data_IF_665259193371
#
_entry.id   IF_665259193371
#
_cell.length_a   1.000
_cell.length_b   1.000
_cell.length_c   1.000
_cell.angle_alpha   90.00
_cell.angle_beta   90.00
_cell.angle_gamma   90.00
#
_symmetry.space_group_name_H-M   'P 1'
#
loop_
_entity.id
_entity.type
_entity.pdbx_description
1 polymer ?
#
# COMPACT_ATOMS: atom_id res chain seq x y z
N UNK A 1 15.30 19.83 -19.57
CA UNK A 1 15.54 18.53 -18.81
C UNK A 1 14.79 17.99 -18.34
N UNK A 2 14.43 16.64 -19.54
CA UNK A 2 13.83 15.46 -18.85
C UNK A 2 14.36 14.61 -17.82
N UNK A 3 13.74 15.53 -16.57
CA UNK A 3 14.13 14.91 -15.15
C UNK A 3 13.26 13.15 -15.22
N UNK A 4 13.75 12.06 -16.09
CA UNK A 4 13.03 10.81 -15.54
C UNK A 4 12.90 10.49 -13.68
N UNK A 5 12.25 10.81 -13.18
CA UNK A 5 11.43 10.47 -11.96
C UNK A 5 11.69 8.58 -12.58
N UNK A 6 12.70 8.45 -11.59
CA UNK A 6 13.02 6.92 -10.98
C UNK A 6 12.53 6.83 -9.22
N UNK A 7 11.81 6.03 -9.02
CA UNK A 7 11.46 5.29 -8.52
C UNK A 7 11.96 4.47 -7.71
N UNK A 8 13.26 4.66 -6.14
CA UNK A 8 14.35 3.82 -6.15
C UNK A 8 14.07 4.09 -4.52
N UNK A 9 14.03 2.02 -4.55
CA UNK A 9 13.84 1.43 -3.68
C UNK A 9 14.84 2.30 -2.15
N UNK A 10 14.52 2.46 -0.78
CA UNK A 10 14.85 3.28 -0.11
C UNK A 10 15.71 2.23 0.60
N UNK A 11 15.51 0.62 0.65
CA UNK A 11 16.22 -0.45 1.28
C UNK A 11 17.25 -0.87 0.46
N UNK A 12 17.69 -1.41 -1.04
CA UNK A 12 18.36 -1.60 -1.47
C UNK A 12 19.18 -0.90 -2.54
N UNK A 13 18.78 0.39 -3.15
CA UNK A 13 18.71 1.56 -4.00
C UNK A 13 18.73 1.29 -5.40
N UNK A 14 18.27 0.22 -5.08
CA UNK A 14 17.71 -0.50 -7.05
C UNK A 14 16.38 0.34 -7.28
N UNK A 15 16.20 0.35 -9.07
CA UNK A 15 15.00 1.14 -8.98
C UNK A 15 13.86 -0.08 -9.08
N UNK A 16 12.55 0.31 -8.53
CA UNK A 16 11.90 -0.21 -8.72
C UNK A 16 10.80 -0.14 -10.04
N UNK A 17 10.19 -1.60 -10.01
CA UNK A 17 9.58 -1.65 -11.38
C UNK A 17 8.22 -1.59 -11.06
N UNK A 18 7.51 -1.18 -11.93
CA UNK A 18 5.85 -1.61 -12.01
C UNK A 18 5.08 -2.63 -12.52
N UNK A 19 4.27 -2.86 -11.71
CA UNK A 19 3.90 -4.47 -11.58
C UNK A 19 2.29 -4.31 -12.17
N UNK A 20 1.95 -3.26 -11.97
CA UNK A 20 0.54 -2.97 -12.60
C UNK A 20 0.10 -1.55 -12.11
N UNK A 21 -0.25 -1.20 -13.74
CA UNK A 21 -1.27 0.28 -13.55
C UNK A 21 -2.87 -0.25 -13.85
N UNK A 22 -3.43 0.35 -13.28
CA UNK A 22 -4.69 0.91 -13.76
C UNK A 22 -5.20 2.37 -13.19
N UNK A 23 -6.89 2.31 -13.99
CA UNK A 23 -7.70 3.88 -13.93
C UNK A 23 -8.66 3.25 -12.92
N UNK A 24 -9.34 4.45 -11.84
CA UNK A 24 -9.70 4.01 -10.77
C UNK A 24 -10.68 5.45 -11.07
N UNK A 25 -11.86 5.06 -11.26
CA UNK A 25 -13.10 6.23 -11.50
C UNK A 25 -13.42 7.13 -9.48
N UNK A 26 -13.00 7.94 -8.98
CA UNK A 26 -13.21 8.23 -7.63
C UNK A 26 -14.64 9.65 -8.54
N UNK A 27 -15.78 9.64 -8.24
CA UNK A 27 -16.63 10.77 -7.95
C UNK A 27 -16.39 11.00 -10.16
N UNK A 28 -16.33 12.53 -10.35
CA UNK A 28 -16.57 12.74 -11.33
C UNK A 28 -14.38 12.70 -12.02
N UNK A 29 -13.66 12.44 -11.30
CA UNK A 29 -12.05 12.39 -11.52
C UNK A 29 -12.12 10.86 -11.96
N UNK A 30 -10.76 10.53 -12.46
CA UNK A 30 -10.20 9.55 -13.05
C UNK A 30 -8.87 9.80 -12.48
N UNK A 31 -8.75 8.78 -11.89
CA UNK A 31 -7.13 8.37 -11.33
C UNK A 31 -6.38 7.62 -11.80
N UNK A 32 -5.37 7.59 -12.07
CA UNK A 32 -4.05 6.42 -12.38
C UNK A 32 -3.37 6.26 -11.45
N UNK A 33 -3.65 4.83 -11.12
CA UNK A 33 -2.74 4.44 -10.31
C UNK A 33 -1.99 3.34 -10.62
N UNK A 34 -0.90 3.27 -9.68
CA UNK A 34 0.60 2.54 -10.41
C UNK A 34 1.08 1.50 -9.06
N UNK A 35 1.10 0.49 -9.08
CA UNK A 35 1.80 -0.85 -8.45
C UNK A 35 2.71 -0.88 -9.10
N UNK A 36 4.03 -0.74 -7.60
CA UNK A 36 5.65 -0.62 -8.30
C UNK A 36 6.10 -1.87 -7.24
N UNK A 37 6.96 -2.43 -7.74
CA UNK A 37 7.82 -3.51 -6.68
C UNK A 37 9.36 -3.35 -6.92
N UNK A 38 9.87 -3.95 -5.80
CA UNK A 38 11.68 -3.81 -5.84
C UNK A 38 11.76 -4.96 -6.71
N UNK A 39 12.93 -4.85 -7.81
CA UNK A 39 13.21 -5.91 -8.51
C UNK A 39 13.85 -7.03 -7.82
N UNK A 40 14.58 -6.85 -6.32
CA UNK A 40 14.91 -7.75 -5.73
C UNK A 40 14.47 -8.68 -4.95
N UNK A 41 14.32 -10.04 -4.83
CA UNK A 41 12.95 -10.62 -4.14
C UNK A 41 13.50 -10.47 -2.84
N UNK A 42 14.71 -10.63 -2.26
CA UNK A 42 14.95 -11.01 -0.99
C UNK A 42 14.71 -9.63 -0.03
N UNK A 43 14.92 -8.33 -0.75
CA UNK A 43 14.42 -7.21 -0.36
C UNK A 43 12.61 -6.87 -0.61
N UNK A 44 11.92 -7.29 -1.59
CA UNK A 44 11.02 -7.52 -1.68
C UNK A 44 9.89 -7.66 -0.58
N UNK A 45 10.55 -9.48 -0.20
CA UNK A 45 10.26 -9.86 1.36
C UNK A 45 9.90 -8.99 2.34
N UNK A 46 10.93 -8.63 2.95
CA UNK A 46 11.14 -7.98 3.62
C UNK A 46 10.31 -6.98 3.73
N UNK A 47 9.64 -5.79 2.93
CA UNK A 47 9.12 -4.86 2.49
C UNK A 47 7.59 -5.58 3.07
N UNK A 48 7.34 -6.92 2.12
CA UNK A 48 6.18 -7.01 2.40
C UNK A 48 5.54 -7.93 3.39
N UNK A 49 6.29 -8.46 3.89
CA UNK A 49 6.71 -8.82 5.53
C UNK A 49 6.15 -7.88 6.74
N UNK A 50 7.02 -6.52 6.26
CA UNK A 50 6.61 -5.51 7.21
C UNK A 50 5.09 -4.98 7.04
N UNK A 51 5.03 -4.75 5.52
CA UNK A 51 3.26 -4.02 4.63
C UNK A 51 2.12 -5.25 5.55
N UNK A 52 2.54 -6.65 5.38
CA UNK A 52 1.43 -7.57 6.25
C UNK A 52 1.00 -7.72 7.50
N UNK A 53 2.35 -7.32 8.44
CA UNK A 53 2.74 -6.80 9.98
C UNK A 53 2.22 -5.45 10.21
N UNK A 54 1.75 -4.83 9.31
CA UNK A 54 1.22 -3.26 9.72
C UNK A 54 -0.18 -3.34 9.14
N UNK A 55 -0.47 -4.11 7.97
CA UNK A 55 -1.79 -4.26 7.95
C UNK A 55 -3.16 -5.05 8.82
N UNK A 56 -2.02 -6.11 9.32
CA UNK A 56 -3.05 -6.83 10.36
C UNK A 56 -2.73 -5.99 11.83
N UNK A 57 -1.98 -5.16 12.01
CA UNK A 57 -2.22 -4.16 13.38
C UNK A 57 -3.17 -3.12 12.89
N UNK A 58 -3.68 -2.81 11.78
CA UNK A 58 -4.63 -2.01 11.63
C UNK A 58 -6.03 -2.51 11.33
N UNK A 59 -5.90 -3.28 10.94
CA UNK A 59 -7.26 -4.27 10.39
C UNK A 59 -7.90 -4.90 12.22
N UNK A 60 -7.22 -5.12 13.17
CA UNK A 60 -7.49 -5.65 14.33
C UNK A 60 -8.12 -4.42 15.11
N UNK A 61 -7.43 -3.16 14.96
CA UNK A 61 -7.40 -1.77 15.33
C UNK A 61 -9.21 -1.25 14.87
N UNK A 62 -9.19 -1.04 13.54
CA UNK A 62 -10.72 -0.79 12.86
C UNK A 62 -11.68 -2.47 13.60
N UNK A 63 -10.96 -3.43 13.55
CA UNK A 63 -12.67 -4.65 14.19
C UNK A 63 -12.54 -3.98 15.87
N UNK A 64 -11.45 -3.71 16.27
CA UNK A 64 -11.91 -3.29 17.90
C UNK A 64 -12.96 -2.34 18.25
N UNK A 65 -12.51 -0.87 16.74
CA UNK A 65 -13.22 0.15 16.85
C UNK A 65 -15.08 -0.09 16.15
N UNK A 66 -14.72 -1.08 15.29
CA UNK A 66 -16.55 -1.38 14.89
C UNK A 66 -17.01 -1.98 15.85
N UNK A 67 -16.70 -2.79 16.76
CA UNK A 67 -17.12 -3.62 17.76
C UNK A 67 -17.56 -2.69 18.81
N UNK A 68 -16.92 -1.80 19.15
CA UNK A 68 -16.81 -0.87 20.24
C UNK A 68 -18.06 0.17 19.53
N UNK A 69 -18.65 0.20 18.27
CA UNK A 69 -19.75 1.16 18.13
C UNK A 69 -20.58 0.36 17.90
N UNK A 70 -20.46 -1.01 17.68
CA UNK A 70 -22.09 -1.91 17.81
C UNK A 70 -22.37 -2.23 19.10
N UNK A 71 -21.50 -2.11 20.07
CA UNK A 71 -21.97 -2.69 21.43
C UNK A 71 -22.93 -1.55 21.67
N UNK A 72 -22.33 0.19 21.19
CA UNK A 72 -23.15 1.44 21.65
C UNK A 72 -24.50 1.75 21.34
N UNK A 73 -24.16 1.05 19.89
CA UNK A 73 -26.03 0.78 19.34
C UNK A 73 -26.87 -0.04 19.87
N UNK A 74 -26.72 -1.20 20.45
CA UNK A 74 -27.12 -1.98 21.13
C UNK A 74 -27.57 -1.66 22.67
N UNK A 75 -26.87 -0.71 23.58
CA UNK A 75 -27.64 0.23 24.51
C UNK A 75 -28.37 1.08 24.24
#
# INVERSE_FOLDING_TARGET
MNTTYTNICIRCGKPRIVVKSWEEKLGFSTITATNTACPDSECQKIVDKNNAKQKARQDALKNRHSQRLQARRRS
#
